data_IF_918198780587
#
_entry.id   IF_918198780587
#
_cell.length_a   1.000
_cell.length_b   1.000
_cell.length_c   1.000
_cell.angle_alpha   90.00
_cell.angle_beta   90.00
_cell.angle_gamma   90.00
#
_symmetry.space_group_name_H-M   'P 1'
#
loop_
_entity.id
_entity.type
_entity.pdbx_description
1 polymer ?
#
# COMPACT_ATOMS: atom_id res chain seq x y z
N UNK A 1 -1.36 -10.56 -34.11
CA UNK A 1 -2.26 -10.69 -34.10
C UNK A 1 -2.77 -9.67 -33.08
N UNK A 2 -2.95 -8.62 -33.84
CA UNK A 2 -3.02 -6.81 -33.13
C UNK A 2 -3.50 -6.35 -34.64
N UNK A 3 -4.37 -6.68 -35.31
CA UNK A 3 -5.08 -5.63 -36.55
C UNK A 3 -6.34 -5.72 -36.69
N UNK A 4 -7.30 -5.95 -35.43
CA UNK A 4 -8.80 -5.81 -36.09
C UNK A 4 -9.28 -4.87 -35.24
N UNK A 5 -8.99 -3.76 -34.61
CA UNK A 5 -9.49 -2.84 -33.94
C UNK A 5 -10.05 -1.46 -34.58
N UNK A 6 -9.20 -1.18 -35.89
CA UNK A 6 -8.80 -0.12 -36.32
C UNK A 6 -9.39 -0.01 -37.68
N UNK A 7 -10.44 -0.71 -38.39
CA UNK A 7 -11.13 -0.36 -39.75
C UNK A 7 -12.67 -0.12 -39.19
N UNK A 8 -13.01 1.16 -39.37
CA UNK A 8 -14.88 1.41 -39.50
C UNK A 8 -15.15 1.96 -38.09
N UNK A 9 -14.85 2.23 -37.36
CA UNK A 9 -14.94 3.14 -36.15
C UNK A 9 -15.79 4.56 -36.54
N UNK A 10 -17.04 5.29 -36.85
CA UNK A 10 -17.37 6.52 -36.91
C UNK A 10 -16.79 7.35 -36.13
N UNK A 11 -16.32 8.73 -36.73
CA UNK A 11 -15.54 9.70 -36.36
C UNK A 11 -15.88 10.23 -34.75
N UNK A 12 -17.57 10.17 -34.56
CA UNK A 12 -17.99 10.26 -33.15
C UNK A 12 -17.61 9.35 -32.16
N UNK A 13 -17.45 8.61 -32.21
CA UNK A 13 -16.89 7.02 -31.28
C UNK A 13 -15.12 7.59 -31.04
N UNK A 14 -14.71 8.33 -31.54
CA UNK A 14 -13.14 8.11 -31.11
C UNK A 14 -13.13 9.15 -29.96
N UNK A 15 -13.81 10.55 -29.75
CA UNK A 15 -14.01 11.45 -28.72
C UNK A 15 -14.43 10.35 -27.12
N UNK A 16 -15.27 9.58 -27.46
CA UNK A 16 -16.53 9.05 -26.72
C UNK A 16 -15.17 8.17 -25.99
N UNK A 17 -14.66 6.93 -27.10
CA UNK A 17 -13.64 5.65 -26.70
C UNK A 17 -12.44 6.89 -26.10
N UNK A 18 -11.96 7.45 -26.52
CA UNK A 18 -10.98 8.26 -25.64
C UNK A 18 -11.37 8.96 -24.05
N UNK A 19 -12.34 9.22 -24.05
CA UNK A 19 -12.85 9.52 -22.48
C UNK A 19 -13.63 8.30 -21.88
N UNK A 20 -13.91 7.60 -22.65
CA UNK A 20 -13.84 5.75 -21.58
C UNK A 20 -12.53 5.52 -21.33
N UNK A 21 -11.70 5.19 -22.03
CA UNK A 21 -10.16 5.01 -21.87
C UNK A 21 -9.54 5.49 -20.99
N UNK A 22 -9.64 7.73 -21.13
CA UNK A 22 -8.96 8.27 -20.25
C UNK A 22 -9.85 7.81 -18.46
N UNK A 23 -10.93 7.67 -18.36
CA UNK A 23 -11.49 7.41 -17.41
C UNK A 23 -11.88 6.15 -16.64
N UNK A 24 -11.11 5.27 -17.16
CA UNK A 24 -11.15 3.74 -16.93
C UNK A 24 -10.37 3.56 -15.77
N UNK A 25 -11.63 3.27 -15.02
CA UNK A 25 -10.65 2.61 -13.60
C UNK A 25 -10.03 0.83 -13.88
N UNK A 26 -9.06 0.88 -13.67
CA UNK A 26 -8.44 -0.32 -13.49
C UNK A 26 -7.62 -0.94 -12.24
N UNK A 27 -8.46 -1.80 -11.80
CA UNK A 27 -7.89 -2.24 -10.38
C UNK A 27 -7.25 -3.61 -10.86
N UNK A 28 -5.72 -3.66 -9.85
CA UNK A 28 -4.85 -4.61 -9.80
C UNK A 28 -5.34 -6.15 -8.93
N UNK A 29 -5.11 -7.31 -9.42
CA UNK A 29 -5.78 -8.00 -8.08
C UNK A 29 -4.60 -7.71 -6.77
N UNK A 30 -5.19 -7.70 -5.30
CA UNK A 30 -3.77 -8.11 -4.67
C UNK A 30 -2.84 -8.92 -4.57
N UNK A 31 -1.59 -8.15 -4.12
CA UNK A 31 -0.07 -8.74 -4.23
C UNK A 31 0.50 -8.86 -2.83
N UNK A 32 1.09 -9.49 -2.48
CA UNK A 32 2.30 -9.91 -1.75
C UNK A 32 3.98 -9.56 -2.16
N UNK A 33 4.00 -9.57 -3.97
CA UNK A 33 5.22 -9.84 -4.42
C UNK A 33 6.26 -8.91 -4.10
N UNK A 34 7.33 -8.61 -4.12
CA UNK A 34 8.26 -7.48 -3.66
C UNK A 34 8.30 -6.89 -2.41
N UNK A 35 7.53 -7.34 -1.31
CA UNK A 35 7.25 -7.28 0.09
C UNK A 35 8.72 -7.74 0.86
N UNK A 36 9.24 -6.87 1.56
CA UNK A 36 10.65 -7.29 2.44
C UNK A 36 10.41 -6.93 3.45
N UNK A 37 10.18 -7.91 4.71
CA UNK A 37 10.36 -7.74 5.69
C UNK A 37 11.84 -7.32 6.80
N UNK A 38 12.01 -6.34 7.63
CA UNK A 38 13.08 -5.76 8.14
C UNK A 38 13.15 -6.15 9.68
N UNK A 39 14.23 -5.66 10.46
CA UNK A 39 13.80 -5.59 12.00
C UNK A 39 13.12 -6.06 12.71
N UNK A 40 13.28 -8.03 12.44
CA UNK A 40 12.18 -8.74 13.08
C UNK A 40 10.73 -9.13 12.50
N UNK A 41 10.07 -8.02 11.85
CA UNK A 41 9.01 -7.93 10.86
C UNK A 41 8.72 -9.35 10.58
N UNK A 42 7.79 -9.90 10.07
CA UNK A 42 7.36 -11.25 9.28
C UNK A 42 5.85 -10.70 8.44
N UNK A 43 5.70 -11.66 7.54
CA UNK A 43 4.53 -11.90 7.60
C UNK A 43 3.21 -12.32 8.65
N UNK A 44 2.31 -12.27 8.50
CA UNK A 44 1.10 -12.83 9.13
C UNK A 44 0.94 -14.37 9.41
N UNK A 45 0.67 -15.20 10.29
CA UNK A 45 0.58 -16.36 9.89
C UNK A 45 -0.22 -16.98 8.89
N UNK A 46 -1.72 -16.43 9.13
CA UNK A 46 -2.54 -16.04 8.07
C UNK A 46 -2.11 -15.89 6.89
N UNK A 47 -1.51 -16.16 6.35
CA UNK A 47 -0.73 -15.84 4.70
C UNK A 47 -2.17 -15.36 3.88
N UNK A 48 -3.28 -15.73 3.87
CA UNK A 48 -4.42 -14.97 2.94
C UNK A 48 -4.66 -13.19 3.65
N UNK A 49 -3.87 -13.08 4.81
CA UNK A 49 -4.07 -11.52 5.81
C UNK A 49 -2.91 -11.45 6.02
N UNK A 50 -2.22 -11.74 5.11
CA UNK A 50 -0.84 -11.20 5.58
C UNK A 50 -0.46 -9.64 4.56
N UNK A 51 0.28 -8.58 5.20
CA UNK A 51 0.23 -7.37 3.97
C UNK A 51 0.41 -7.83 2.90
N UNK A 52 -0.73 -7.00 2.21
CA UNK A 52 -0.32 -7.18 0.36
C UNK A 52 -0.97 -5.77 0.25
N UNK A 53 -0.78 -5.36 -1.43
CA UNK A 53 -1.09 -4.33 -1.64
C UNK A 53 -1.52 -4.54 -3.19
N UNK A 54 -2.35 -3.13 -3.51
CA UNK A 54 -3.20 -3.40 -5.42
C UNK A 54 -2.95 -1.81 -5.43
N UNK A 55 -3.47 -1.91 -6.66
CA UNK A 55 -3.38 -0.34 -7.55
C UNK A 55 -4.32 -0.09 -8.28
N UNK A 56 -5.04 1.11 -8.08
CA UNK A 56 -6.28 1.81 -9.17
C UNK A 56 -5.74 2.62 -9.37
N UNK A 57 -5.77 2.46 -10.99
CA UNK A 57 -5.62 3.42 -11.69
C UNK A 57 -6.39 3.94 -12.39
N UNK A 58 -6.98 5.46 -12.50
CA UNK A 58 -7.63 6.10 -13.56
C UNK A 58 -7.44 7.34 -13.89
N UNK A 59 -6.78 7.47 -15.58
CA UNK A 59 -6.32 8.77 -16.05
C UNK A 59 -5.09 8.86 -15.24
N UNK A 60 -4.83 10.02 -15.09
CA UNK A 60 -3.75 9.97 -14.53
C UNK A 60 -3.17 9.87 -13.02
N UNK A 61 -4.08 9.34 -12.17
CA UNK A 61 -4.56 8.85 -11.06
C UNK A 61 -3.85 7.66 -10.73
N UNK A 62 -3.53 7.24 -9.86
CA UNK A 62 -2.71 5.83 -9.24
C UNK A 62 -3.51 5.76 -7.86
N UNK A 63 -4.08 5.18 -7.49
CA UNK A 63 -4.25 4.68 -5.70
C UNK A 63 -3.38 3.36 -5.49
N UNK A 64 -2.35 3.33 -4.95
CA UNK A 64 -2.09 2.29 -3.97
C UNK A 64 -2.78 1.42 -2.63
N UNK A 65 -3.27 0.53 -2.27
CA UNK A 65 -3.94 0.46 -1.60
C UNK A 65 -2.96 -0.89 -1.21
N UNK A 66 -3.00 -0.64 0.75
CA UNK A 66 -2.47 -1.22 1.13
C UNK A 66 -3.01 -2.38 1.99
N UNK A 67 -3.32 -3.43 2.91
CA UNK A 67 -4.24 -3.88 3.49
C UNK A 67 -3.30 -5.03 4.28
N UNK A 68 -4.32 -5.46 5.43
CA UNK A 68 -3.36 -7.05 6.00
C UNK A 68 -2.72 -6.86 6.89
N UNK A 69 -2.12 -8.21 7.44
CA UNK A 69 -1.65 -8.10 8.81
C UNK A 69 0.08 -8.31 8.57
N UNK A 70 0.92 -7.67 10.29
CA UNK A 70 1.99 -7.97 10.25
C UNK A 70 2.28 -8.60 11.62
N UNK A 71 3.13 -9.36 11.50
CA UNK A 71 3.99 -9.63 12.93
C UNK A 71 5.05 -9.04 12.80
N UNK A 72 5.03 -8.51 14.12
CA UNK A 72 5.60 -7.58 14.80
C UNK A 72 6.90 -8.08 16.38
N UNK A 73 7.83 -8.04 16.20
CA UNK A 73 8.49 -8.18 17.07
C UNK A 73 8.12 -7.23 18.46
N UNK A 74 9.30 -7.71 19.49
CA UNK A 74 9.05 -6.77 20.87
C UNK A 74 9.24 -5.26 20.73
N UNK A 75 8.35 -4.37 20.61
CA UNK A 75 8.76 -3.47 20.76
C UNK A 75 9.06 -2.21 22.08
N UNK A 76 9.65 -1.56 21.63
CA UNK A 76 9.89 -0.37 23.11
C UNK A 76 8.98 0.31 22.96
N UNK A 77 8.58 1.38 24.00
CA UNK A 77 7.76 2.16 24.46
C UNK A 77 8.74 3.57 23.36
N UNK A 78 7.67 4.47 22.43
CA UNK A 78 8.00 5.29 21.52
C UNK A 78 9.18 5.02 20.91
N UNK A 79 9.52 3.47 20.28
CA UNK A 79 10.34 3.47 19.13
C UNK A 79 9.74 3.62 18.05
N UNK A 80 10.56 4.17 16.89
CA UNK A 80 10.63 4.06 15.86
C UNK A 80 11.72 3.49 14.80
N UNK A 81 10.78 2.70 13.76
CA UNK A 81 11.62 1.62 12.72
C UNK A 81 10.98 1.52 11.94
N UNK A 82 12.01 1.17 10.97
CA UNK A 82 11.15 0.91 9.52
C UNK A 82 10.52 -1.28 9.82
N UNK A 83 9.72 -1.07 9.05
CA UNK A 83 9.51 -2.99 9.52
C UNK A 83 9.37 -3.36 7.65
N UNK A 84 9.19 -2.75 6.74
CA UNK A 84 8.63 -3.76 5.49
C UNK A 84 9.61 -2.03 4.21
N UNK A 85 9.71 -3.24 3.41
CA UNK A 85 9.48 -2.48 2.07
C UNK A 85 9.03 -2.78 1.15
N UNK A 86 8.65 -1.98 -0.17
CA UNK A 86 7.89 -2.51 -1.36
C UNK A 86 8.45 -1.88 -2.87
N UNK A 87 7.95 -2.61 -3.74
CA UNK A 87 8.69 -2.12 -4.87
C UNK A 87 8.64 -0.39 -5.09
N UNK A 88 9.31 0.24 -5.24
CA UNK A 88 9.24 1.91 -5.61
C UNK A 88 9.46 2.17 -6.93
N UNK A 89 8.88 0.79 -8.22
CA UNK A 89 8.20 1.65 -9.29
C UNK A 89 6.39 1.77 -8.83
N UNK A 90 6.07 1.12 -7.46
CA UNK A 90 4.20 1.16 -7.44
C UNK A 90 4.19 2.65 -7.55
N UNK A 91 5.32 3.48 -7.23
CA UNK A 91 5.25 5.33 -7.15
C UNK A 91 5.11 5.92 -8.11
N UNK A 92 5.51 5.68 -9.54
CA UNK A 92 5.84 6.47 -10.78
C UNK A 92 6.32 7.59 -10.85
N UNK A 93 7.89 8.06 -9.80
CA UNK A 93 8.27 9.24 -9.32
C UNK A 93 7.97 10.19 -8.45
N UNK A 94 6.67 9.63 -7.76
CA UNK A 94 6.48 11.01 -6.68
C UNK A 94 7.29 10.90 -5.79
N UNK A 95 7.90 12.00 -5.30
CA UNK A 95 9.00 12.12 -4.12
C UNK A 95 8.58 13.09 -2.96
N UNK A 96 7.24 13.17 -2.79
CA UNK A 96 7.00 13.47 -1.37
C UNK A 96 7.16 11.92 -0.32
N UNK A 97 7.38 12.65 0.63
CA UNK A 97 6.66 11.63 1.84
C UNK A 97 5.58 11.67 2.18
N UNK A 98 5.10 10.61 2.14
CA UNK A 98 3.35 10.14 2.79
C UNK A 98 3.42 9.87 4.19
N UNK A 99 2.65 10.53 4.63
CA UNK A 99 2.35 10.94 6.19
C UNK A 99 0.74 10.52 6.43
N UNK A 100 0.41 9.43 6.56
CA UNK A 100 -1.04 8.62 6.68
C UNK A 100 -1.16 7.62 7.89
N UNK A 101 -2.37 8.61 8.72
CA UNK A 101 -2.60 8.01 10.11
C UNK A 101 -3.75 7.24 10.24
N UNK A 102 -3.05 6.11 11.04
CA UNK A 102 -4.13 5.22 11.76
C UNK A 102 -4.53 3.91 11.27
N UNK A 103 -5.63 2.53 11.68
CA UNK A 103 -5.30 2.39 12.87
C UNK A 103 -5.20 0.67 13.18
N UNK A 104 -4.79 0.87 14.49
CA UNK A 104 -4.94 -0.62 15.28
C UNK A 104 -4.91 -2.10 14.81
N UNK A 105 -3.28 -3.03 15.81
CA UNK A 105 -2.95 -3.61 15.73
C UNK A 105 -4.31 -4.38 16.86
N UNK A 106 -5.37 -5.39 16.14
CA UNK A 106 -6.50 -5.77 16.97
C UNK A 106 -6.62 -5.40 18.78
N UNK A 107 -7.86 -6.32 19.36
CA UNK A 107 -8.77 -5.54 20.34
C UNK A 107 -8.42 -4.71 21.52
N UNK A 108 -6.92 -4.19 21.61
CA UNK A 108 -6.53 -3.52 22.92
C UNK A 108 -6.10 -2.00 22.07
N UNK A 109 -7.09 -1.18 22.65
CA UNK A 109 -6.96 0.22 22.39
C UNK A 109 -5.62 1.18 22.36
N UNK A 110 -4.19 0.16 22.75
CA UNK A 110 -2.68 0.60 23.02
C UNK A 110 -1.80 0.53 22.48
N UNK A 111 -1.59 0.32 21.24
CA UNK A 111 -1.31 0.05 20.13
C UNK A 111 -1.23 1.23 18.58
N UNK A 112 -1.20 2.30 18.92
CA UNK A 112 -1.39 3.55 17.96
C UNK A 112 -0.01 3.31 16.65
N UNK A 113 -0.63 2.83 15.63
CA UNK A 113 0.65 3.04 14.97
C UNK A 113 0.70 3.77 14.28
N UNK A 114 1.79 4.94 13.92
CA UNK A 114 1.85 5.87 12.74
C UNK A 114 2.72 4.74 11.89
N UNK A 115 2.15 4.71 10.35
CA UNK A 115 2.63 4.08 9.28
C UNK A 115 2.85 5.62 8.55
N UNK A 116 4.34 5.58 8.39
CA UNK A 116 4.45 6.71 7.17
C UNK A 116 5.26 5.82 6.15
N UNK A 117 4.91 6.03 4.58
CA UNK A 117 5.98 5.52 3.42
C UNK A 117 6.37 6.63 2.71
N UNK A 118 7.83 6.43 2.72
CA UNK A 118 8.78 6.84 2.05
C UNK A 118 8.64 6.14 0.37
N UNK A 119 8.36 7.37 -0.41
CA UNK A 119 8.23 6.26 -2.03
C UNK A 119 9.61 6.80 -2.91
N UNK A 120 10.59 7.58 -1.89
CA UNK A 120 11.97 7.26 -3.17
C UNK A 120 12.33 6.37 -2.56
N UNK A 121 12.25 5.30 -1.27
CA UNK A 121 13.01 4.35 -0.82
C UNK A 121 12.25 2.98 -0.53
N UNK A 122 10.43 3.51 -0.73
CA UNK A 122 9.40 2.11 -0.62
C UNK A 122 9.68 1.61 0.97
N UNK A 123 10.59 2.00 1.59
CA UNK A 123 10.02 1.76 3.26
C UNK A 123 8.93 2.48 3.85
N UNK A 124 8.74 1.62 4.96
CA UNK A 124 7.44 1.68 5.71
C UNK A 124 8.19 1.76 6.91
N UNK A 125 7.92 2.82 7.56
CA UNK A 125 8.22 3.21 9.33
C UNK A 125 6.87 2.42 10.03
N UNK A 126 7.29 2.18 11.11
CA UNK A 126 6.27 1.58 12.00
C UNK A 126 7.18 2.89 13.77
N UNK A 127 5.29 3.58 14.34
CA UNK A 127 5.71 4.00 15.43
C UNK A 127 5.06 3.31 16.36
N UNK A 128 6.05 2.81 17.66
CA UNK A 128 5.14 2.62 18.98
C UNK A 128 4.95 3.76 19.85
N UNK A 129 3.61 3.70 19.25
CA UNK A 129 2.95 4.85 20.39
C UNK A 129 2.32 4.56 22.05
N UNK A 130 2.52 3.39 22.00
CA UNK A 130 1.55 2.87 23.47
C UNK A 130 2.68 3.80 24.44
N UNK A 131 2.01 3.92 25.47
CA UNK A 131 2.58 4.16 26.55
C UNK A 131 4.15 3.42 27.43
N UNK A 132 4.11 1.97 26.46
CA UNK A 132 4.36 0.76 27.42
C UNK A 132 4.84 0.15 26.13
N UNK A 133 6.16 -0.99 26.59
CA UNK A 133 6.63 -1.81 26.14
C UNK A 133 5.60 -3.17 25.69
N UNK A 134 5.94 -3.04 23.93
CA UNK A 134 4.84 -4.35 23.92
C UNK A 134 5.02 -5.76 23.72
N UNK A 135 6.26 -5.81 24.78
CA UNK A 135 6.96 -7.44 24.68
C UNK A 135 6.34 -8.26 23.14
N UNK A 136 6.97 -9.54 23.14
CA UNK A 136 6.30 -10.72 21.93
C UNK A 136 5.39 -10.38 21.72
N UNK A 137 4.09 -9.76 20.66
CA UNK A 137 3.43 -9.58 20.33
C UNK A 137 2.77 -10.11 19.00
N UNK A 138 1.69 -10.85 18.89
CA UNK A 138 0.96 -11.25 17.32
C UNK A 138 0.37 -10.00 16.85
N UNK A 139 0.07 -10.86 15.40
CA UNK A 139 -0.61 -10.11 14.37
C UNK A 139 -0.98 -8.61 14.46
N UNK A 140 -0.27 -7.69 13.91
CA UNK A 140 -1.16 -6.13 13.55
C UNK A 140 -1.62 -6.05 12.54
N UNK A 141 -3.01 -5.33 12.18
CA UNK A 141 -3.50 -5.27 11.27
C UNK A 141 -3.13 -4.00 10.57
N UNK A 142 -3.03 -3.06 9.33
CA UNK A 142 -2.33 -2.32 8.52
C UNK A 142 -3.52 -2.04 7.35
N UNK A 143 -4.77 -1.33 7.66
CA UNK A 143 -5.32 -0.96 5.98
C UNK A 143 -4.99 0.92 5.48
N UNK A 144 -4.11 0.59 4.46
CA UNK A 144 -4.07 2.61 4.21
C UNK A 144 -4.31 2.62 2.50
N UNK A 145 -4.79 3.50 2.71
CA UNK A 145 -4.81 4.15 0.64
C UNK A 145 -4.27 5.79 0.52
N UNK A 146 -3.56 5.32 -0.25
CA UNK A 146 -2.81 6.05 -0.81
C UNK A 146 -2.86 6.87 -2.32
N UNK A 147 -2.92 7.82 -2.56
CA UNK A 147 -3.20 8.22 -4.23
C UNK A 147 -1.86 8.85 -4.49
N UNK A 148 -1.61 8.83 -5.57
CA UNK A 148 -0.12 9.51 -6.33
C UNK A 148 -1.54 10.32 -7.80
N UNK A 149 -0.64 11.35 -8.12
CA UNK A 149 -1.38 11.94 -9.23
C UNK A 149 0.05 12.35 -9.96
N UNK A 150 0.26 12.43 -11.08
CA UNK A 150 0.60 12.62 -12.17
C UNK A 150 0.07 13.86 -13.36
#
# INVERSE_FOLDING_TARGET
MADLITKGMPDWQKPINDFAAKNAIVVSPWSTTGITYTNGFGPDSDTANALHYRTVDQGSQRTIQFAGWIKNPALVKSQKITFASIPVSLFKGYTGLIQQYERYAQAWSDLQVAVGIDPATGEFSFQNRATRDTGAFGAGGLEINYSVTW
#
